data_IF_993631636866
#
_entry.id   IF_993631636866
#
_cell.length_a   1.000
_cell.length_b   1.000
_cell.length_c   1.000
_cell.angle_alpha   90.00
_cell.angle_beta   90.00
_cell.angle_gamma   90.00
#
_symmetry.space_group_name_H-M   'P 1'
#
loop_
_entity.id
_entity.type
_entity.pdbx_description
1 polymer ?
#
# COMPACT_ATOMS: atom_id res chain seq x y z
N UNK A 1 -23.55 -4.46 11.41
CA UNK A 1 -22.08 -2.88 11.58
C UNK A 1 -22.01 -2.26 10.44
N UNK A 2 -22.03 -1.00 10.82
CA UNK A 2 -21.73 -0.13 9.52
C UNK A 2 -20.85 0.43 8.88
N UNK A 3 -20.45 0.80 7.96
CA UNK A 3 -19.23 1.29 7.49
C UNK A 3 -18.52 2.47 8.09
N UNK A 4 -19.26 3.35 8.56
CA UNK A 4 -18.97 3.76 9.61
C UNK A 4 -18.85 3.53 10.71
N UNK A 5 -19.02 2.47 11.36
CA UNK A 5 -18.58 1.94 12.51
C UNK A 5 -17.17 0.76 12.23
N UNK A 6 -16.94 0.69 11.42
CA UNK A 6 -15.85 -0.35 10.98
C UNK A 6 -14.60 0.97 10.64
N UNK A 7 -15.29 2.17 10.07
CA UNK A 7 -14.37 2.87 10.21
C UNK A 7 -13.90 3.62 11.42
N UNK A 8 -14.88 3.91 12.24
CA UNK A 8 -14.53 4.39 13.22
C UNK A 8 -13.28 3.61 14.21
N UNK A 9 -14.17 1.92 14.48
CA UNK A 9 -13.09 1.03 14.50
C UNK A 9 -11.69 0.76 14.09
N UNK A 10 -11.29 0.85 13.18
CA UNK A 10 -10.14 1.00 12.61
C UNK A 10 -9.16 2.30 12.70
N UNK A 11 -9.45 3.17 12.93
CA UNK A 11 -9.47 4.78 13.15
C UNK A 11 -8.85 4.72 14.72
N UNK A 12 -10.20 4.50 15.35
CA UNK A 12 -9.54 4.46 16.91
C UNK A 12 -8.05 3.40 17.53
N UNK A 13 -8.38 2.14 16.77
CA UNK A 13 -7.90 0.91 16.99
C UNK A 13 -6.07 1.72 16.46
N UNK A 14 -5.95 1.96 15.51
CA UNK A 14 -4.89 2.41 14.65
C UNK A 14 -4.13 3.80 15.78
N UNK A 15 -4.64 4.99 16.34
CA UNK A 15 -4.22 6.11 16.92
C UNK A 15 -3.73 4.82 18.26
N UNK A 16 -4.20 4.19 18.98
CA UNK A 16 -4.49 3.49 20.18
C UNK A 16 -2.77 2.87 19.64
N UNK A 17 -3.15 2.35 18.72
CA UNK A 17 -1.59 1.38 18.93
C UNK A 17 -0.03 2.23 17.88
N UNK A 18 -0.59 2.78 16.78
CA UNK A 18 0.68 3.29 16.47
C UNK A 18 0.42 5.06 16.81
N UNK A 19 -0.32 5.54 17.54
CA UNK A 19 -0.73 7.33 17.69
C UNK A 19 -1.23 7.77 16.23
N UNK A 20 -1.28 7.01 15.47
CA UNK A 20 -2.12 7.60 13.80
C UNK A 20 -3.22 6.96 13.58
N UNK A 21 -4.20 7.71 13.26
CA UNK A 21 -5.86 7.50 12.84
C UNK A 21 -5.41 7.36 11.55
N UNK A 22 -5.78 5.82 10.87
CA UNK A 22 -6.15 5.74 9.64
C UNK A 22 -6.81 5.25 9.21
N UNK A 23 -7.53 5.45 8.27
CA UNK A 23 -9.05 4.77 7.23
C UNK A 23 -8.66 3.75 6.85
N UNK A 24 -9.90 2.78 6.50
CA UNK A 24 -9.66 1.38 6.08
C UNK A 24 -9.37 1.62 4.86
N UNK A 25 -9.15 2.73 4.06
CA UNK A 25 -8.73 2.74 2.53
C UNK A 25 -6.80 2.74 3.02
N UNK A 26 -6.95 3.17 3.71
CA UNK A 26 -5.40 3.35 3.96
C UNK A 26 -4.60 1.86 3.92
N UNK A 27 -5.12 0.77 5.03
CA UNK A 27 -5.11 -0.37 4.45
C UNK A 27 -4.89 -1.00 3.36
N UNK A 28 -6.02 -1.15 2.51
CA UNK A 28 -5.65 -1.80 1.41
C UNK A 28 -5.04 -0.84 0.35
N UNK A 29 -4.94 0.80 0.58
CA UNK A 29 -4.12 0.91 -0.39
C UNK A 29 -2.44 0.42 -0.05
N UNK A 30 -2.15 0.18 1.39
CA UNK A 30 -0.57 -0.46 1.53
C UNK A 30 -0.86 -1.68 0.83
N UNK A 31 -1.81 -2.69 1.12
CA UNK A 31 -2.02 -3.81 0.55
C UNK A 31 -1.71 -3.95 -0.73
N UNK A 32 -1.74 -3.13 -1.45
CA UNK A 32 -1.59 -3.14 -2.86
C UNK A 32 -0.46 -2.50 -3.54
N UNK A 33 0.50 -1.70 -2.59
CA UNK A 33 1.57 -1.51 -3.28
C UNK A 33 2.52 -2.32 -2.98
N UNK A 34 2.14 -3.54 -1.66
CA UNK A 34 2.91 -3.97 -1.63
C UNK A 34 2.92 -5.48 -1.85
N UNK A 35 1.52 -5.54 -2.67
CA UNK A 35 1.41 -6.59 -3.98
C UNK A 35 2.19 -6.58 -5.09
N UNK A 36 2.00 -4.91 -5.50
CA UNK A 36 2.95 -4.67 -6.33
C UNK A 36 4.62 -4.74 -6.39
N UNK A 37 4.85 -4.15 -5.26
CA UNK A 37 6.52 -4.28 -4.50
C UNK A 37 6.72 -5.91 -4.89
N UNK A 38 5.79 -7.06 -3.92
CA UNK A 38 6.20 -8.06 -3.93
C UNK A 38 6.51 -8.86 -4.86
N UNK A 39 5.88 -8.68 -5.55
CA UNK A 39 4.88 -9.04 -7.29
C UNK A 39 5.63 -8.42 -8.21
N UNK A 40 6.62 -8.12 -8.09
CA UNK A 40 7.05 -6.86 -9.84
C UNK A 40 7.29 -8.27 -10.83
N UNK A 41 7.26 -9.69 -10.81
CA UNK A 41 6.81 -10.36 -11.86
C UNK A 41 5.82 -11.07 -11.93
N UNK A 42 4.99 -10.81 -11.38
CA UNK A 42 3.51 -10.32 -11.77
C UNK A 42 1.94 -9.37 -11.53
N UNK A 43 2.10 -8.42 -13.04
CA UNK A 43 1.34 -7.19 -12.76
C UNK A 43 0.26 -7.41 -12.88
N UNK A 44 -0.64 -8.34 -12.83
CA UNK A 44 -1.70 -8.59 -12.81
C UNK A 44 -1.97 -9.24 -10.95
N UNK A 45 -1.40 -9.21 -10.25
CA UNK A 45 -1.48 -9.84 -8.62
C UNK A 45 -2.22 -8.72 -8.04
N UNK A 46 -1.95 -7.13 -7.67
CA UNK A 46 -2.09 -6.21 -7.58
C UNK A 46 -3.74 -5.93 -7.91
N UNK A 47 -3.74 -6.12 -8.85
CA UNK A 47 -5.20 -5.59 -9.50
C UNK A 47 -6.05 -6.61 -9.56
N UNK A 48 -5.51 -8.31 -9.40
CA UNK A 48 -6.41 -9.21 -8.57
C UNK A 48 -6.85 -9.43 -7.43
N UNK A 49 -5.68 -8.79 -6.22
CA UNK A 49 -6.11 -8.70 -4.72
C UNK A 49 -7.13 -7.84 -4.76
N UNK A 50 -7.27 -6.60 -5.41
CA UNK A 50 -7.78 -5.72 -5.18
C UNK A 50 -9.40 -5.40 -5.69
N UNK A 51 -9.54 -6.45 -6.59
CA UNK A 51 -10.52 -6.83 -7.81
C UNK A 51 -10.49 -4.79 -8.63
N UNK A 52 -9.61 -4.50 -9.22
CA UNK A 52 -9.88 -3.21 -9.90
C UNK A 52 -10.30 -3.15 -10.72
N UNK A 53 -11.22 -1.95 -11.41
CA UNK A 53 -11.63 -2.17 -12.28
C UNK A 53 -11.19 -1.93 -13.36
N UNK A 54 -10.64 -0.24 -12.66
CA UNK A 54 -9.74 0.18 -13.48
C UNK A 54 -7.94 0.25 -13.30
N UNK A 55 -7.68 0.09 -14.87
CA UNK A 55 -6.00 -0.13 -15.06
C UNK A 55 -5.04 0.66 -14.13
N UNK A 56 -5.65 2.00 -14.72
CA UNK A 56 -4.93 3.32 -13.71
C UNK A 56 -4.51 2.97 -12.58
N UNK A 57 -6.08 2.74 -11.50
CA UNK A 57 -5.33 2.75 -10.43
C UNK A 57 -4.43 1.40 -10.02
N UNK A 58 -4.23 0.68 -10.36
CA UNK A 58 -3.21 -0.54 -10.53
C UNK A 58 -2.47 0.01 -10.60
N UNK A 59 -1.72 0.80 -12.17
CA UNK A 59 -0.45 1.44 -12.58
C UNK A 59 -0.03 2.46 -10.96
N UNK A 60 -1.06 2.96 -11.01
CA UNK A 60 -0.32 3.73 -9.34
C UNK A 60 0.34 3.14 -8.75
N UNK A 61 -0.11 1.88 -8.08
CA UNK A 61 0.55 1.21 -7.07
C UNK A 61 2.09 0.28 -7.71
N UNK A 62 2.02 0.58 -8.63
CA UNK A 62 3.49 -0.28 -9.31
C UNK A 62 4.28 1.09 -9.46
N UNK A 63 4.20 2.54 -9.94
CA UNK A 63 4.59 3.72 -10.13
C UNK A 63 5.01 3.15 -8.31
N UNK A 64 4.36 3.58 -7.69
CA UNK A 64 4.62 3.93 -6.24
C UNK A 64 5.73 2.38 -5.66
N UNK A 65 5.40 1.21 -5.51
CA UNK A 65 6.19 0.17 -5.88
C UNK A 65 7.95 0.44 -6.21
N UNK A 66 8.15 0.80 -7.62
CA UNK A 66 8.91 1.00 -8.45
C UNK A 66 9.86 2.10 -7.75
N UNK A 67 8.86 3.12 -7.44
CA UNK A 67 9.70 4.76 -6.60
C UNK A 67 10.39 4.28 -5.09
N UNK A 68 9.87 3.37 -4.53
CA UNK A 68 9.90 2.71 -3.13
C UNK A 68 11.43 1.83 -3.18
N UNK A 69 11.37 1.08 -4.20
CA UNK A 69 12.80 0.61 -4.12
C UNK A 69 13.83 0.97 -4.85
N UNK A 70 13.64 1.91 -5.54
CA UNK A 70 14.62 3.00 -6.55
C UNK A 70 15.29 3.78 -5.26
N UNK A 71 14.57 4.57 -4.39
CA UNK A 71 14.97 4.60 -3.23
C UNK A 71 15.98 4.26 -1.96
N UNK A 72 15.13 2.74 -1.97
CA UNK A 72 15.80 1.77 -1.01
C UNK A 72 17.74 1.55 -1.63
N UNK A 73 17.07 1.19 -3.18
CA UNK A 73 18.72 0.96 -3.77
C UNK A 73 20.03 2.03 -3.57
N UNK A 74 19.12 3.09 -4.09
CA UNK A 74 20.22 5.09 -3.43
C UNK A 74 20.61 4.52 -2.47
N UNK A 75 19.60 4.72 -0.98
CA UNK A 75 20.24 4.80 0.30
C UNK A 75 20.84 3.95 0.38
N UNK A 76 21.20 2.58 0.27
CA UNK A 76 22.14 1.64 0.06
C UNK A 76 23.23 2.02 -0.62
N UNK A 77 23.53 2.69 -1.79
CA UNK A 77 24.72 3.14 -2.42
C UNK A 77 25.48 3.90 -1.73
N UNK A 78 24.56 5.12 -0.61
CA UNK A 78 25.41 6.27 -0.22
C UNK A 78 26.06 5.42 0.71
N UNK A 79 25.34 4.46 1.58
CA UNK A 79 26.13 3.82 2.78
C UNK A 79 27.12 2.85 2.73
N UNK A 80 27.73 2.64 1.30
CA UNK A 80 28.55 1.40 0.92
C UNK A 80 29.74 2.82 0.38
N UNK A 81 29.48 3.66 0.12
CA UNK A 81 30.82 4.50 0.39
C UNK A 81 31.46 4.63 1.73
#
# INVERSE_FOLDING_TARGET
>A
MTYSGIHHAISCGTREAIGVALSPHCFRYAAATTAAWMGAGMPELAAGLLQHQDPRVTEAHYIRATSFEAARQYGAMLRSQ
#
